data_IF_380929910959
#
_entry.id   IF_380929910959
#
_cell.length_a   1.000
_cell.length_b   1.000
_cell.length_c   1.000
_cell.angle_alpha   90.00
_cell.angle_beta   90.00
_cell.angle_gamma   90.00
#
_symmetry.space_group_name_H-M   'P 1'
#
loop_
_entity.id
_entity.type
_entity.pdbx_description
1 polymer ?
#
# COMPACT_ATOMS: atom_id res chain seq x y z
N UNK A 1 -2.73 -2.58 11.34
CA UNK A 1 -3.83 -3.36 11.29
C UNK A 1 -4.02 -3.81 12.06
N UNK A 2 -5.21 -4.19 12.25
CA UNK A 2 -5.79 -5.30 13.92
C UNK A 2 -5.77 -6.71 13.19
N UNK A 3 -5.82 -7.56 14.21
CA UNK A 3 -5.67 -8.93 13.85
C UNK A 3 -7.67 -9.30 13.58
N UNK A 4 -8.62 -8.59 13.97
CA UNK A 4 -9.62 -9.16 13.60
C UNK A 4 -10.14 -8.63 11.81
N UNK A 5 -9.55 -7.48 11.58
CA UNK A 5 -9.63 -6.63 10.36
C UNK A 5 -8.80 -7.97 9.58
N UNK A 6 -7.55 -8.00 9.00
CA UNK A 6 -6.86 -8.96 8.51
C UNK A 6 -7.72 -10.32 8.39
N UNK A 7 -8.47 -10.86 9.21
CA UNK A 7 -8.95 -12.06 8.92
C UNK A 7 -10.16 -11.87 8.43
N UNK A 8 -10.71 -10.41 8.61
CA UNK A 8 -12.20 -10.44 7.80
C UNK A 8 -12.00 -10.42 6.46
N UNK A 9 -11.06 -9.35 6.21
CA UNK A 9 -10.91 -8.92 4.81
C UNK A 9 -10.31 -10.17 4.25
N UNK A 10 -9.60 -11.16 4.79
CA UNK A 10 -8.97 -11.90 3.97
C UNK A 10 -10.38 -13.04 4.18
N UNK A 11 -10.88 -13.43 4.47
CA UNK A 11 -11.81 -15.10 4.53
C UNK A 11 -12.86 -14.09 3.92
N UNK A 12 -13.53 -13.03 3.63
CA UNK A 12 -14.48 -12.46 2.65
C UNK A 12 -13.97 -12.20 1.44
N UNK A 13 -12.54 -11.94 1.35
CA UNK A 13 -11.73 -12.52 -0.31
C UNK A 13 -11.72 -13.78 -0.57
N UNK A 14 -11.65 -14.55 0.55
CA UNK A 14 -12.33 -15.97 0.04
C UNK A 14 -13.14 -16.58 -0.50
N UNK A 15 -14.21 -15.91 0.33
CA UNK A 15 -15.80 -16.37 0.33
C UNK A 15 -16.73 -15.79 -0.78
N UNK A 16 -17.30 -14.42 -0.31
CA UNK A 16 -18.22 -13.77 -1.20
C UNK A 16 -17.62 -12.44 -1.75
N UNK A 17 -16.79 -11.87 -1.43
CA UNK A 17 -15.77 -11.19 -1.73
C UNK A 17 -16.26 -9.80 -1.34
N UNK A 18 -18.13 -9.92 -0.36
CA UNK A 18 -18.61 -8.62 -0.21
C UNK A 18 -17.92 -7.44 0.09
N UNK A 19 -17.39 -7.72 1.14
CA UNK A 19 -16.66 -6.86 2.40
C UNK A 19 -15.21 -6.42 1.16
N UNK A 20 -14.46 -7.35 0.90
CA UNK A 20 -13.20 -7.10 0.37
C UNK A 20 -13.24 -6.15 -1.01
N UNK A 21 -14.64 -6.41 -1.93
CA UNK A 21 -14.83 -5.34 -2.92
C UNK A 21 -15.12 -4.27 -2.83
N UNK A 22 -15.68 -3.92 -1.85
CA UNK A 22 -16.25 -2.82 -0.78
C UNK A 22 -14.96 -2.25 -0.07
N UNK A 23 -13.98 -2.66 0.20
CA UNK A 23 -12.68 -1.95 0.77
C UNK A 23 -11.99 -1.55 -0.45
N UNK A 24 -11.74 -2.46 -1.18
CA UNK A 24 -10.95 -1.91 -2.69
C UNK A 24 -11.65 -0.82 -3.29
N UNK A 25 -12.96 -0.88 -3.49
CA UNK A 25 -14.13 0.04 -3.97
C UNK A 25 -13.85 1.91 -3.71
N UNK A 26 -13.94 1.69 -2.02
CA UNK A 26 -13.35 2.80 -1.32
C UNK A 26 -12.01 3.31 -1.26
N UNK A 27 -11.03 1.95 -1.44
CA UNK A 27 -9.43 2.73 -1.77
C UNK A 27 -9.34 3.72 -2.99
N UNK A 28 -10.06 2.55 -3.87
CA UNK A 28 -9.63 3.54 -5.03
C UNK A 28 -10.16 4.53 -5.63
N UNK A 29 -11.90 4.91 -4.56
CA UNK A 29 -12.60 6.22 -5.02
C UNK A 29 -11.99 7.51 -4.12
N UNK A 30 -11.57 7.01 -3.01
CA UNK A 30 -11.17 8.07 -2.17
C UNK A 30 -9.56 7.94 -1.82
N UNK A 31 -8.77 7.03 -1.42
CA UNK A 31 -7.70 6.99 -0.89
C UNK A 31 -6.55 6.99 -1.80
N UNK A 32 -6.79 6.10 -2.99
CA UNK A 32 -5.41 6.08 -3.75
C UNK A 32 -5.55 7.19 -5.14
N UNK A 33 -6.38 7.97 -4.98
CA UNK A 33 -6.00 8.99 -6.57
C UNK A 33 -5.20 10.19 -5.35
N UNK A 34 -5.53 10.30 -4.48
CA UNK A 34 -5.06 11.54 -3.55
C UNK A 34 -3.41 11.29 -3.36
N UNK A 35 -3.27 10.13 -2.48
CA UNK A 35 -1.90 9.21 -2.63
C UNK A 35 -1.40 9.71 -3.61
N UNK A 36 -1.29 9.69 -4.70
CA UNK A 36 -1.15 9.39 -5.97
C UNK A 36 -0.77 10.75 -6.75
N UNK A 37 -1.49 11.81 -6.31
CA UNK A 37 -1.25 13.05 -6.48
C UNK A 37 -0.07 13.99 -5.58
N UNK A 38 -0.02 13.24 -4.04
CA UNK A 38 1.31 13.59 -3.32
C UNK A 38 2.22 12.77 -3.83
N UNK A 39 2.53 11.64 -4.27
CA UNK A 39 3.46 11.26 -5.29
C UNK A 39 4.12 11.96 -6.52
N UNK A 40 2.71 12.47 -7.00
CA UNK A 40 3.46 13.52 -8.16
C UNK A 40 3.82 14.70 -7.73
N UNK A 41 3.42 14.97 -6.61
CA UNK A 41 3.80 16.46 -6.26
C UNK A 41 5.29 15.94 -5.96
N UNK A 42 5.71 15.11 -4.80
CA UNK A 42 7.16 14.77 -4.19
C UNK A 42 7.77 14.40 -6.00
N UNK A 43 7.29 14.09 -6.62
CA UNK A 43 8.08 14.37 -8.02
C UNK A 43 8.12 15.38 -8.87
N UNK A 44 7.51 16.85 -8.45
CA UNK A 44 7.60 17.78 -9.26
C UNK A 44 6.64 17.78 -10.59
N UNK A 45 5.35 17.00 -9.83
CA UNK A 45 4.56 16.90 -11.35
C UNK A 45 3.42 17.48 -10.02
N UNK A 46 2.78 18.85 -10.69
CA UNK A 46 1.22 19.46 -10.15
C UNK A 46 0.18 18.65 -10.52
N UNK A 47 0.32 17.67 -11.79
CA UNK A 47 -0.98 17.50 -12.60
C UNK A 47 -2.56 16.64 -11.96
N UNK A 48 -3.63 17.21 -11.75
CA UNK A 48 -4.62 17.10 -11.53
C UNK A 48 -5.67 15.61 -12.14
N UNK A 49 -5.10 15.03 -12.97
CA UNK A 49 -5.98 14.32 -14.20
C UNK A 49 -5.72 13.15 -13.41
N UNK A 50 -6.48 11.97 -13.72
CA UNK A 50 -6.97 10.56 -13.68
C UNK A 50 -5.65 9.33 -13.34
N UNK A 51 -5.29 8.77 -12.34
CA UNK A 51 -4.39 8.16 -12.25
C UNK A 51 -4.26 7.01 -13.45
N UNK A 52 -2.96 6.91 -13.79
CA UNK A 52 -2.94 5.80 -14.62
C UNK A 52 -2.70 4.34 -13.93
N UNK A 53 -3.45 3.29 -14.97
CA UNK A 53 -3.09 2.04 -13.94
C UNK A 53 -1.74 1.70 -13.59
N UNK A 54 -0.68 2.11 -14.23
CA UNK A 54 0.90 1.84 -13.76
C UNK A 54 1.22 2.40 -12.39
N UNK A 55 0.68 3.71 -12.43
CA UNK A 55 0.52 4.53 -11.19
C UNK A 55 -0.06 3.89 -10.22
N UNK A 56 -1.54 3.63 -10.28
CA UNK A 56 -2.36 3.04 -9.34
C UNK A 56 -1.34 1.88 -8.94
N UNK A 57 -1.32 0.52 -9.85
CA UNK A 57 -0.79 -1.03 -9.10
C UNK A 57 1.02 0.02 -8.29
N UNK A 58 1.48 0.57 -9.12
CA UNK A 58 2.68 1.04 -8.00
C UNK A 58 2.46 1.62 -7.08
N UNK A 59 1.48 2.24 -6.84
CA UNK A 59 0.84 2.49 -5.18
C UNK A 59 0.63 1.31 -4.53
N UNK A 60 -0.59 0.18 -5.47
CA UNK A 60 -0.83 -1.06 -4.62
C UNK A 60 0.32 -1.88 -4.04
N UNK A 61 1.66 -1.74 -4.60
CA UNK A 61 2.60 -2.36 -4.39
C UNK A 61 3.47 -2.00 -3.03
N UNK A 62 2.78 -1.00 -2.93
CA UNK A 62 3.38 -0.09 -1.42
C UNK A 62 2.31 -0.54 -0.10
N UNK A 63 0.65 -0.87 -0.88
CA UNK A 63 -0.10 -1.38 0.22
C UNK A 63 0.08 -2.84 0.36
N UNK A 64 -0.03 -3.42 -0.44
CA UNK A 64 0.75 -5.01 -0.39
C UNK A 64 2.21 -5.00 0.29
N UNK A 65 2.83 -4.35 0.24
CA UNK A 65 4.16 -4.68 1.05
C UNK A 65 3.77 -4.28 2.98
N UNK A 66 3.41 -3.36 2.50
CA UNK A 66 3.00 -2.93 4.30
C UNK A 66 1.75 -3.99 4.90
N UNK A 67 0.69 -4.64 4.38
CA UNK A 67 -0.27 -5.17 4.74
C UNK A 67 -0.07 -6.51 4.68
N UNK A 68 1.56 -6.79 4.13
CA UNK A 68 1.98 -8.42 4.14
C UNK A 68 2.44 -8.41 5.13
N UNK A 69 3.05 -7.86 5.98
CA UNK A 69 3.20 -7.71 7.56
C UNK A 69 2.24 -7.94 8.90
N UNK A 70 1.02 -7.51 8.01
CA UNK A 70 -0.39 -7.81 8.81
C UNK A 70 -0.57 -9.26 9.10
N UNK A 71 -0.25 -9.60 7.46
CA UNK A 71 -0.80 -11.31 6.91
C UNK A 71 0.55 -12.39 7.89
N UNK A 72 0.95 -11.67 7.76
CA UNK A 72 2.57 -12.87 8.46
C UNK A 72 2.27 -12.57 9.94
N UNK A 73 1.82 -12.03 10.56
CA UNK A 73 2.09 -11.95 12.01
C UNK A 73 0.44 -12.67 12.20
N UNK A 74 -0.41 -12.07 11.49
CA UNK A 74 -2.25 -12.57 12.30
C UNK A 74 -2.66 -13.96 11.04
N UNK A 75 -2.16 -13.83 9.63
CA UNK A 75 -2.93 -14.96 8.97
C UNK A 75 -1.87 -16.37 9.56
N UNK A 76 -0.14 -16.20 9.15
CA UNK A 76 0.54 -17.16 8.92
C UNK A 76 1.20 -17.57 10.18
N UNK A 77 1.06 -16.27 11.50
CA UNK A 77 1.40 -16.67 12.59
C UNK A 77 3.49 -16.70 12.76
N UNK A 78 3.17 -15.58 12.10
CA UNK A 78 5.36 -15.81 11.41
C UNK A 78 5.53 -14.00 12.24
N UNK A 79 6.67 -14.29 13.36
CA UNK A 79 6.90 -13.31 13.39
C UNK A 79 7.71 -12.34 12.53
N UNK A 80 7.52 -11.23 12.85
CA UNK A 80 8.71 -10.47 12.38
C UNK A 80 10.09 -9.74 13.00
N UNK A 81 10.80 -10.68 12.05
CA UNK A 81 12.54 -10.58 12.55
C UNK A 81 12.85 -9.87 13.65
N UNK A 82 13.27 -10.50 14.76
CA UNK A 82 13.90 -9.07 16.11
C UNK A 82 12.88 -8.95 16.65
N UNK A 83 12.77 -10.08 18.18
CA UNK A 83 11.73 -9.71 19.16
C UNK A 83 12.69 -8.91 19.99
N UNK A 84 13.85 -8.40 19.83
CA UNK A 84 14.61 -7.41 21.09
C UNK A 84 14.43 -5.92 20.54
N UNK A 85 13.70 -6.11 19.45
CA UNK A 85 13.67 -4.36 19.09
C UNK A 85 11.88 -4.37 18.50
N UNK A 86 11.89 -3.21 19.66
CA UNK A 86 10.33 -3.32 20.21
C UNK A 86 9.46 -2.30 18.49
N UNK A 87 10.72 -1.71 17.67
CA UNK A 87 10.18 -0.64 16.87
C UNK A 87 10.37 -1.58 15.82
N UNK A 88 10.78 -2.63 15.18
CA UNK A 88 11.16 -3.81 13.87
C UNK A 88 9.79 -3.40 12.90
N UNK A 89 8.75 -2.97 13.23
CA UNK A 89 7.68 -2.81 12.22
C UNK A 89 7.66 -1.59 11.93
N UNK A 90 8.21 -0.33 12.77
CA UNK A 90 7.44 0.77 12.46
C UNK A 90 9.16 1.55 11.22
N UNK A 91 10.25 0.58 11.14
CA UNK A 91 11.03 0.64 10.37
C UNK A 91 10.92 -0.37 9.27
N UNK A 92 10.93 -1.52 9.22
CA UNK A 92 10.08 -2.52 8.08
C UNK A 92 9.26 -0.90 7.27
N UNK A 93 8.04 -0.70 7.75
CA UNK A 93 7.39 0.58 7.20
C UNK A 93 7.66 1.64 6.93
N UNK A 94 9.14 2.18 7.38
CA UNK A 94 9.63 3.56 7.37
C UNK A 94 10.68 2.83 5.55
N UNK A 95 10.85 1.68 5.47
CA UNK A 95 11.82 1.54 4.51
C UNK A 95 11.33 1.30 3.28
N UNK A 96 9.81 0.79 3.13
CA UNK A 96 9.39 0.73 2.56
C UNK A 96 8.61 1.81 1.97
N UNK A 97 8.25 2.39 2.91
CA UNK A 97 7.76 3.91 1.99
C UNK A 97 9.18 4.64 1.39
N UNK A 98 10.38 5.05 2.14
CA UNK A 98 11.81 5.26 2.08
C UNK A 98 11.79 4.68 0.51
N UNK A 99 11.56 3.47 0.00
CA UNK A 99 12.23 2.56 -1.21
C UNK A 99 10.81 3.12 -2.62
N UNK A 100 9.92 2.69 -2.02
CA UNK A 100 8.18 3.67 -2.37
C UNK A 100 8.77 5.17 -3.39
N UNK A 101 8.60 6.04 -2.54
CA UNK A 101 9.27 7.29 -2.84
C UNK A 101 10.38 7.44 -3.70
N UNK A 102 11.90 7.09 -3.46
CA UNK A 102 12.97 6.58 -4.29
C UNK A 102 12.39 6.24 -5.56
N UNK A 103 11.67 5.21 -5.55
CA UNK A 103 11.71 4.57 -7.28
C UNK A 103 10.64 5.15 -7.99
N UNK A 104 9.72 6.18 -7.19
CA UNK A 104 8.66 7.26 -7.54
C UNK A 104 8.87 7.97 -8.99
N UNK A 105 10.06 8.41 -8.61
CA UNK A 105 10.74 9.80 -8.98
C UNK A 105 11.71 9.11 -10.90
N UNK A 106 11.88 7.58 -10.39
CA UNK A 106 12.04 7.34 -11.82
C UNK A 106 10.71 6.90 -12.88
N UNK A 107 9.62 6.58 -12.12
CA UNK A 107 8.39 5.94 -12.83
C UNK A 107 7.56 7.47 -13.43
N UNK A 108 7.50 8.56 -12.30
CA UNK A 108 6.72 9.51 -12.50
C UNK A 108 7.38 10.67 -13.52
N UNK A 109 8.56 10.38 -14.08
CA UNK A 109 8.90 11.87 -14.25
C UNK A 109 9.29 10.94 -16.12
N UNK A 110 9.44 9.81 -16.59
CA UNK A 110 9.42 8.91 -17.47
C UNK A 110 8.37 9.21 -18.54
N UNK A 111 7.41 10.00 -18.18
CA UNK A 111 5.79 10.33 -18.57
C UNK A 111 6.53 11.68 -19.81
N UNK A 112 6.52 11.20 -21.08
CA UNK A 112 7.20 11.97 -21.81
C UNK A 112 6.24 13.55 -21.74
N UNK A 113 6.32 14.92 -22.25
CA UNK A 113 6.40 16.14 -22.18
C UNK A 113 4.53 15.79 -23.23
#
# INVERSE_FOLDING_TARGET
LTYDFVRILIFSGLSDHSISDRFFELLRDRLLPRLIRETRKHCGRTTRSKPSQRELEFLMGLHGGIFYIGMRRWIYGQAIYDSGNPNTEQEIIQDRISSYLSSAKALFTTGKK
#
